data_IF_729325689005
#
_entry.id   IF_729325689005
#
_cell.length_a   1.000
_cell.length_b   1.000
_cell.length_c   1.000
_cell.angle_alpha   90.00
_cell.angle_beta   90.00
_cell.angle_gamma   90.00
#
_symmetry.space_group_name_H-M   'P 1'
#
loop_
_entity.id
_entity.type
_entity.pdbx_description
1 polymer ?
#
# COMPACT_ATOMS: atom_id res chain seq x y z
N UNK A 1 -27.90 40.35 19.33
CA UNK A 1 -27.41 39.95 18.13
C UNK A 1 -26.41 38.60 18.02
N UNK A 2 -27.60 37.81 17.26
CA UNK A 2 -26.55 36.26 17.25
C UNK A 2 -25.74 36.31 16.51
N UNK A 3 -24.04 36.44 17.08
CA UNK A 3 -23.19 36.01 16.04
C UNK A 3 -22.88 33.99 16.02
N UNK A 4 -22.95 32.92 15.62
CA UNK A 4 -22.57 31.97 15.51
C UNK A 4 -21.38 32.09 14.81
N UNK A 5 -20.07 31.80 15.62
CA UNK A 5 -19.49 30.48 15.55
C UNK A 5 -19.17 30.64 14.45
N UNK A 6 -17.98 30.38 14.64
CA UNK A 6 -16.73 29.08 14.14
C UNK A 6 -16.84 29.31 12.39
N UNK A 7 -15.49 30.41 11.90
CA UNK A 7 -14.98 30.00 10.80
C UNK A 7 -13.79 28.61 10.72
N UNK A 8 -15.08 27.89 10.45
CA UNK A 8 -14.43 26.51 9.76
C UNK A 8 -14.28 27.06 8.19
N UNK A 9 -12.89 27.16 8.35
CA UNK A 9 -12.11 27.06 6.42
C UNK A 9 -12.74 25.74 5.70
N UNK A 10 -14.44 26.43 5.67
CA UNK A 10 -14.72 25.44 4.32
C UNK A 10 -14.14 24.90 3.37
N UNK A 11 -13.89 23.33 3.83
CA UNK A 11 -13.55 22.35 2.22
C UNK A 11 -14.66 23.42 1.66
N UNK A 12 -14.32 23.67 0.24
CA UNK A 12 -15.39 24.47 -1.50
C UNK A 12 -15.15 23.55 -2.01
N UNK A 13 -14.19 22.34 -2.35
CA UNK A 13 -14.11 21.47 -3.39
C UNK A 13 -15.58 20.50 -3.39
N UNK A 14 -15.20 19.75 -3.91
CA UNK A 14 -16.37 18.22 -4.29
C UNK A 14 -16.10 17.59 -3.28
N UNK A 15 -17.19 16.70 -1.79
CA UNK A 15 -16.85 15.95 -0.99
C UNK A 15 -16.82 14.62 -1.47
N UNK A 16 -17.51 14.26 -2.92
CA UNK A 16 -17.36 12.61 -3.67
C UNK A 16 -15.46 12.70 -4.20
N UNK A 17 -15.04 13.24 -4.46
CA UNK A 17 -14.18 13.75 -4.91
C UNK A 17 -13.07 13.54 -3.82
N UNK A 18 -13.20 13.96 -2.74
CA UNK A 18 -12.34 13.97 -1.39
C UNK A 18 -12.37 12.33 -0.59
N UNK A 19 -13.42 12.19 -0.74
CA UNK A 19 -14.04 10.93 -0.05
C UNK A 19 -13.18 9.41 -0.84
N UNK A 20 -13.29 9.41 -2.22
CA UNK A 20 -12.58 8.40 -3.26
C UNK A 20 -11.17 8.72 -3.03
N UNK A 21 -10.34 10.26 -2.80
CA UNK A 21 -9.07 10.39 -2.85
C UNK A 21 -8.62 9.57 -1.57
N UNK A 22 -9.36 9.90 -0.69
CA UNK A 22 -8.93 9.24 0.96
C UNK A 22 -9.24 8.08 0.83
N UNK A 23 -10.13 7.32 0.59
CA UNK A 23 -9.86 5.73 0.50
C UNK A 23 -9.06 5.26 -0.27
N UNK A 24 -8.65 5.48 -1.46
CA UNK A 24 -7.59 4.98 -1.73
C UNK A 24 -6.37 5.52 -1.15
N UNK A 25 -6.04 6.85 -0.14
CA UNK A 25 -4.78 6.86 0.08
C UNK A 25 -4.66 5.81 1.54
N UNK A 26 -5.94 5.42 1.79
CA UNK A 26 -6.14 4.41 3.27
C UNK A 26 -5.21 3.26 2.69
N UNK A 27 -6.13 2.55 1.57
CA UNK A 27 -6.00 1.96 1.10
C UNK A 27 -4.24 1.72 0.33
N UNK A 28 -3.57 2.46 0.75
CA UNK A 28 -2.12 2.72 -0.45
C UNK A 28 -2.31 2.08 -1.68
N UNK A 29 -3.72 2.16 -2.29
CA UNK A 29 -3.59 2.17 -3.54
C UNK A 29 -4.21 3.20 -4.37
N UNK A 30 -3.64 3.73 -5.51
CA UNK A 30 -3.81 4.59 -6.54
C UNK A 30 -5.30 3.71 -7.30
N UNK A 31 -5.37 2.64 -7.75
CA UNK A 31 -6.08 1.94 -8.53
C UNK A 31 -7.84 2.76 -8.52
N UNK A 32 -8.17 2.98 -7.06
CA UNK A 32 -9.31 3.36 -6.79
C UNK A 32 -9.71 4.86 -7.21
N UNK A 33 -8.87 5.62 -6.94
CA UNK A 33 -8.78 6.89 -7.72
C UNK A 33 -8.26 6.53 -9.71
N UNK A 34 -7.64 6.04 -9.96
CA UNK A 34 -7.17 5.51 -11.60
C UNK A 34 -8.86 5.21 -11.85
N UNK A 35 -9.36 4.21 -11.41
CA UNK A 35 -10.84 3.60 -12.07
C UNK A 35 -11.80 4.83 -12.14
N UNK A 36 -11.91 5.68 -10.61
CA UNK A 36 -12.73 6.85 -11.14
C UNK A 36 -12.37 7.72 -11.71
N UNK A 37 -11.38 8.27 -11.96
CA UNK A 37 -11.08 8.67 -12.91
C UNK A 37 -11.47 8.72 -14.55
N UNK A 38 -10.90 7.53 -14.51
CA UNK A 38 -10.94 6.40 -16.12
C UNK A 38 -12.85 6.52 -16.45
N UNK A 39 -14.04 6.43 -15.42
CA UNK A 39 -15.43 6.15 -15.37
C UNK A 39 -15.77 7.47 -15.88
N UNK A 40 -14.91 8.95 -14.94
CA UNK A 40 -15.37 10.42 -15.26
C UNK A 40 -14.56 10.78 -16.79
N UNK A 41 -13.64 10.29 -17.11
CA UNK A 41 -13.08 10.65 -18.92
C UNK A 41 -11.38 11.48 -18.59
N UNK A 42 -10.82 11.67 -19.80
CA UNK A 42 -9.54 12.14 -19.33
C UNK A 42 -10.06 13.65 -19.75
N UNK A 43 -10.93 14.34 -20.07
CA UNK A 43 -11.06 16.18 -19.64
C UNK A 43 -11.38 15.85 -18.21
N UNK A 44 -11.82 14.93 -17.53
CA UNK A 44 -12.53 15.26 -16.67
C UNK A 44 -11.33 15.74 -15.21
N UNK A 45 -11.86 16.78 -14.16
CA UNK A 45 -10.34 17.37 -13.46
C UNK A 45 -11.47 17.50 -11.88
N UNK A 46 -10.66 16.96 -10.98
CA UNK A 46 -10.99 16.78 -9.59
C UNK A 46 -10.47 18.04 -8.83
N UNK A 47 -12.00 18.44 -8.55
CA UNK A 47 -11.99 19.92 -7.61
C UNK A 47 -12.10 19.24 -6.11
N UNK A 48 -10.44 19.80 -5.69
CA UNK A 48 -10.16 19.31 -4.39
C UNK A 48 -9.75 20.83 -3.38
N UNK A 49 -10.27 21.80 -3.60
CA UNK A 49 -10.34 22.99 -3.27
C UNK A 49 -10.81 23.28 -1.46
N UNK A 50 -9.40 23.73 -1.15
CA UNK A 50 -9.35 23.58 0.37
C UNK A 50 -9.43 22.42 0.91
N UNK A 51 -9.02 21.19 -0.21
CA UNK A 51 -9.07 19.89 1.01
C UNK A 51 -7.78 20.06 1.87
N UNK A 52 -8.38 18.98 2.92
CA UNK A 52 -7.17 18.68 4.01
C UNK A 52 -6.95 17.25 3.44
N UNK A 53 -5.40 17.44 3.29
CA UNK A 53 -4.57 16.14 2.54
C UNK A 53 -3.49 16.34 3.54
N UNK A 54 -3.50 16.50 4.75
CA UNK A 54 -2.45 16.44 5.32
C UNK A 54 -1.86 15.01 5.84
N UNK A 55 -0.72 14.78 5.43
CA UNK A 55 0.03 13.16 5.88
C UNK A 55 -0.48 12.29 5.13
N UNK A 56 -0.91 12.34 3.52
CA UNK A 56 -1.80 11.56 2.80
C UNK A 56 -0.68 10.81 2.41
N UNK A 57 -0.64 9.37 1.64
CA UNK A 57 -0.30 9.36 0.76
C UNK A 57 -1.06 9.06 -0.88
N UNK A 58 -0.12 10.12 -1.63
CA UNK A 58 -0.37 10.25 -3.11
C UNK A 58 0.53 9.52 -3.51
N UNK A 59 1.32 8.58 -3.59
CA UNK A 59 2.19 8.11 -4.67
C UNK A 59 2.21 7.73 -5.95
N UNK A 60 2.53 8.00 -6.82
CA UNK A 60 1.80 7.69 -8.10
C UNK A 60 0.42 7.95 -8.20
N UNK A 61 0.06 8.95 -7.96
CA UNK A 61 -1.61 9.36 -8.35
C UNK A 61 -1.72 10.22 -9.59
N UNK A 62 -2.36 10.36 -10.11
CA UNK A 62 -2.62 10.72 -11.29
C UNK A 62 -3.56 12.46 -10.72
N UNK A 63 -3.44 12.86 -10.64
CA UNK A 63 -4.02 14.71 -10.29
C UNK A 63 -3.84 15.69 -11.65
N UNK A 64 -3.68 14.86 -12.74
CA UNK A 64 -3.67 15.73 -13.79
C UNK A 64 -5.08 17.11 -13.95
N UNK A 65 -4.15 18.42 -13.68
CA UNK A 65 -5.18 19.15 -13.54
C UNK A 65 -6.33 19.38 -12.44
N UNK A 66 -6.16 18.84 -11.46
CA UNK A 66 -6.78 18.93 -10.26
C UNK A 66 -6.47 20.15 -9.87
N UNK A 67 -7.87 20.58 -9.02
CA UNK A 67 -7.64 21.79 -8.45
C UNK A 67 -7.72 21.93 -6.87
N UNK A 68 -6.94 22.21 -6.81
CA UNK A 68 -6.72 22.06 -4.89
C UNK A 68 -5.78 23.48 -4.72
N UNK A 69 -6.80 24.64 -4.67
CA UNK A 69 -6.21 25.62 -4.50
C UNK A 69 -6.39 26.08 -2.78
N UNK A 70 -6.01 26.60 -2.20
CA UNK A 70 -5.76 26.19 -0.56
C UNK A 70 -5.97 25.10 0.16
N UNK A 71 -5.43 24.23 -0.52
CA UNK A 71 -5.62 22.42 -0.39
C UNK A 71 -4.60 22.57 0.77
N UNK A 72 -4.58 21.71 2.37
CA UNK A 72 -3.62 21.33 3.14
C UNK A 72 -3.00 20.29 2.16
N UNK A 73 -1.69 20.16 1.50
CA UNK A 73 -0.83 19.21 1.64
C UNK A 73 0.45 18.72 2.38
N UNK A 74 0.23 19.51 3.83
CA UNK A 74 1.70 19.52 4.45
C UNK A 74 1.72 17.88 4.69
N UNK A 75 3.27 17.32 4.85
CA UNK A 75 3.27 16.46 5.23
C UNK A 75 3.19 15.09 4.42
N UNK A 76 2.36 15.33 3.11
CA UNK A 76 1.92 14.31 2.31
C UNK A 76 3.13 13.85 1.41
N UNK A 77 2.55 12.67 1.12
CA UNK A 77 3.50 11.68 0.07
C UNK A 77 3.03 11.81 -1.38
N UNK A 78 3.82 12.84 -2.03
CA UNK A 78 3.49 13.00 -3.53
C UNK A 78 3.96 11.91 -4.44
N UNK A 79 4.88 11.22 -4.13
CA UNK A 79 6.11 10.59 -4.70
C UNK A 79 5.49 9.96 -5.89
N UNK A 80 6.36 10.29 -7.04
CA UNK A 80 5.98 10.04 -8.51
C UNK A 80 4.61 10.24 -9.17
N UNK A 81 3.72 10.93 -8.15
CA UNK A 81 2.41 11.73 -8.52
C UNK A 81 2.53 12.24 -9.84
N UNK A 82 1.35 12.65 -10.20
CA UNK A 82 1.22 13.32 -11.91
C UNK A 82 0.12 14.76 -11.12
N UNK A 83 1.18 15.98 -11.46
CA UNK A 83 0.01 17.18 -11.08
C UNK A 83 0.21 18.24 -12.05
N UNK A 84 0.12 17.52 -13.37
CA UNK A 84 0.45 18.06 -14.51
C UNK A 84 -0.65 19.09 -14.46
N UNK A 85 -0.28 20.83 -14.87
CA UNK A 85 -1.36 21.51 -15.27
C UNK A 85 -2.51 21.67 -13.83
N UNK A 86 -2.48 21.04 -13.11
CA UNK A 86 -2.95 21.37 -11.57
C UNK A 86 -2.94 22.93 -11.08
N UNK A 87 -4.28 23.11 -10.26
CA UNK A 87 -3.82 24.48 -9.50
C UNK A 87 -3.95 24.19 -8.44
N UNK A 88 -2.74 25.08 -7.77
CA UNK A 88 -2.19 24.87 -5.66
C UNK A 88 -2.01 26.36 -5.91
N UNK A 89 -3.07 27.06 -6.22
CA UNK A 89 -2.85 28.54 -5.35
C UNK A 89 -3.53 28.12 -4.08
N UNK A 90 -2.37 29.00 -3.25
CA UNK A 90 -2.51 29.19 -1.80
C UNK A 90 -1.93 27.45 -0.77
N UNK A 91 -1.95 27.04 -1.69
CA UNK A 91 -1.66 25.45 -1.17
C UNK A 91 -0.64 25.27 -0.14
N UNK A 92 -1.14 24.32 0.80
CA UNK A 92 0.05 24.46 2.00
C UNK A 92 0.57 22.96 1.26
N UNK A 93 2.26 22.88 1.51
CA UNK A 93 2.86 22.38 0.60
C UNK A 93 3.95 22.07 1.89
N UNK A 94 4.22 22.14 3.34
CA UNK A 94 4.91 22.00 4.39
C UNK A 94 5.62 20.71 4.43
N UNK A 95 6.67 20.25 3.97
CA UNK A 95 7.57 18.80 4.87
C UNK A 95 6.35 18.07 3.54
N UNK A 96 5.65 18.40 2.35
CA UNK A 96 5.72 17.24 1.59
C UNK A 96 6.76 16.51 1.05
N UNK A 97 6.60 15.39 0.47
CA UNK A 97 7.31 14.60 -0.45
C UNK A 97 6.89 14.76 -1.61
N UNK A 98 8.02 15.38 -2.59
CA UNK A 98 7.41 15.32 -4.13
C UNK A 98 8.65 14.95 -4.89
N UNK A 99 9.22 13.90 -4.47
CA UNK A 99 10.12 13.08 -5.25
C UNK A 99 9.75 12.79 -6.48
N UNK A 100 10.43 12.84 -7.24
CA UNK A 100 9.77 12.27 -9.20
C UNK A 100 8.82 12.85 -9.30
N UNK A 101 7.56 13.78 -8.25
CA UNK A 101 6.46 14.46 -8.89
C UNK A 101 6.60 15.20 -10.11
N UNK A 102 5.72 15.20 -10.85
CA UNK A 102 5.42 15.86 -12.36
C UNK A 102 4.63 17.11 -12.06
N UNK A 103 5.44 17.92 -12.79
CA UNK A 103 4.80 19.79 -12.08
C UNK A 103 4.50 20.40 -13.42
N UNK A 104 4.59 19.87 -14.52
CA UNK A 104 4.66 20.84 -15.88
C UNK A 104 3.42 21.29 -15.87
N UNK A 105 3.50 22.47 -16.89
CA UNK A 105 3.42 23.79 -16.65
C UNK A 105 2.06 24.14 -15.31
N UNK A 106 2.25 23.82 -14.13
CA UNK A 106 1.73 23.92 -12.71
C UNK A 106 1.29 25.56 -12.46
N UNK A 107 0.20 25.97 -12.86
CA UNK A 107 0.27 27.63 -12.59
C UNK A 107 0.41 28.02 -10.91
N UNK A 108 1.19 27.58 -10.60
CA UNK A 108 2.05 27.64 -9.42
C UNK A 108 3.08 28.26 -9.26
N UNK A 109 3.71 29.32 -7.70
CA UNK A 109 4.61 29.98 -7.18
C UNK A 109 5.16 29.07 -6.09
N UNK A 110 6.12 27.54 -6.83
CA UNK A 110 6.10 27.16 -5.61
C UNK A 110 7.47 27.18 -4.61
N UNK A 111 6.67 27.74 -3.36
CA UNK A 111 7.79 28.26 -2.40
C UNK A 111 8.52 26.47 -2.26
N UNK A 112 9.63 26.56 -2.29
CA UNK A 112 10.70 25.26 -2.59
C UNK A 112 10.83 25.21 -0.77
N UNK A 113 9.84 24.47 -0.17
CA UNK A 113 10.98 24.51 1.28
C UNK A 113 12.09 22.71 0.86
N UNK A 114 13.38 23.91 1.16
CA UNK A 114 14.39 23.19 1.19
C UNK A 114 14.56 21.62 1.52
N UNK A 115 15.62 21.26 0.48
CA UNK A 115 15.24 19.80 0.44
C UNK A 115 16.18 18.93 2.24
N UNK A 116 15.83 18.17 2.73
CA UNK A 116 16.64 17.39 3.61
C UNK A 116 16.09 15.87 3.19
N UNK A 117 17.39 15.26 2.84
CA UNK A 117 17.15 13.64 2.27
C UNK A 117 18.19 13.26 4.08
N UNK A 118 18.46 11.80 3.52
CA UNK A 118 16.50 11.41 4.21
C UNK A 118 16.80 10.09 6.15
N UNK A 119 15.80 10.07 6.25
CA UNK A 119 15.70 9.26 7.68
C UNK A 119 14.68 8.46 7.86
N UNK A 120 14.89 7.39 7.14
CA UNK A 120 13.98 5.93 7.90
C UNK A 120 13.34 6.34 9.28
N UNK A 121 12.24 6.41 8.94
CA UNK A 121 11.73 6.23 10.00
C UNK A 121 9.75 4.85 9.63
N UNK A 122 9.72 4.96 8.37
CA UNK A 122 8.75 3.97 8.10
C UNK A 122 9.11 2.93 7.90
N UNK A 123 10.69 2.71 7.33
CA UNK A 123 11.34 1.21 7.69
C UNK A 123 11.29 0.70 8.88
N UNK A 124 11.48 1.56 9.92
CA UNK A 124 11.58 1.43 11.33
C UNK A 124 10.11 0.04 12.02
N UNK A 125 9.21 1.00 10.99
CA UNK A 125 7.47 0.16 11.64
C UNK A 125 6.96 -1.25 10.89
N UNK A 126 7.46 -0.80 9.65
CA UNK A 126 7.51 -1.85 8.28
C UNK A 126 8.32 -3.05 8.66
N UNK A 127 9.37 -3.20 8.91
CA UNK A 127 10.69 -4.26 9.29
C UNK A 127 10.69 -5.17 10.51
N UNK A 128 9.36 -4.46 11.47
CA UNK A 128 9.07 -5.15 12.31
C UNK A 128 7.57 -6.39 12.00
N UNK A 129 6.72 -5.74 11.16
CA UNK A 129 5.68 -6.48 10.55
C UNK A 129 6.31 -7.72 9.78
N UNK A 130 7.18 -7.32 8.63
CA UNK A 130 7.80 -7.99 7.56
C UNK A 130 8.59 -9.06 8.67
N UNK A 131 9.19 -8.52 9.47
CA UNK A 131 10.08 -9.71 10.27
C UNK A 131 9.34 -10.48 10.89
N UNK A 132 7.98 -10.37 11.82
CA UNK A 132 6.97 -10.93 12.30
C UNK A 132 6.64 -12.02 11.17
N UNK A 133 6.23 -11.56 10.15
CA UNK A 133 5.61 -12.19 8.81
C UNK A 133 5.95 -13.59 8.17
N UNK A 134 7.93 -12.98 8.02
CA UNK A 134 8.79 -13.82 7.46
C UNK A 134 8.94 -15.05 8.52
N UNK A 135 9.26 -14.71 9.99
CA UNK A 135 9.45 -15.65 10.92
C UNK A 135 8.42 -16.71 11.23
N UNK A 136 7.07 -15.98 11.17
CA UNK A 136 6.08 -16.81 11.43
C UNK A 136 5.55 -17.72 9.93
N UNK A 137 6.08 -17.82 8.74
CA UNK A 137 6.09 -18.15 7.48
C UNK A 137 7.06 -19.04 7.77
N UNK A 138 8.21 -19.09 8.14
CA UNK A 138 9.35 -20.04 8.36
C UNK A 138 9.33 -21.16 9.28
N UNK A 139 8.61 -20.81 10.43
CA UNK A 139 8.06 -21.80 11.51
C UNK A 139 7.15 -22.91 10.72
N UNK A 140 5.70 -22.31 9.91
CA UNK A 140 4.77 -23.06 9.16
C UNK A 140 5.79 -23.95 8.17
N UNK A 141 6.69 -23.61 7.57
CA UNK A 141 7.41 -24.26 6.63
C UNK A 141 8.22 -25.68 7.39
N UNK A 142 8.87 -25.51 8.60
CA UNK A 142 9.74 -25.50 9.56
C UNK A 142 8.52 -26.96 10.07
N UNK A 143 7.31 -27.18 10.44
CA UNK A 143 6.46 -27.71 11.30
C UNK A 143 6.16 -28.65 9.79
N UNK A 144 5.91 -28.34 8.65
CA UNK A 144 5.27 -29.14 7.70
C UNK A 144 6.71 -30.20 6.91
N UNK A 145 7.62 -29.86 7.54
CA UNK A 145 9.17 -30.67 7.13
C UNK A 145 9.19 -31.85 8.26
N UNK A 146 8.90 -31.59 9.86
CA UNK A 146 9.02 -32.02 10.63
C UNK A 146 7.83 -33.12 10.67
N UNK A 147 6.83 -32.50 10.27
CA UNK A 147 5.71 -33.81 10.52
C UNK A 147 5.85 -35.33 9.20
N UNK A 148 6.46 -34.48 7.84
CA UNK A 148 7.24 -35.56 6.93
C UNK A 148 7.70 -36.20 7.42
N UNK A 149 8.96 -35.78 7.64
CA UNK A 149 10.15 -36.46 8.73
C UNK A 149 9.68 -37.53 9.33
N UNK A 150 8.64 -37.16 10.14
CA UNK A 150 8.06 -38.51 11.44
C UNK A 150 7.44 -39.06 10.65
N UNK A 151 6.15 -38.51 9.57
CA UNK A 151 5.96 -39.91 8.42
C UNK A 151 6.75 -40.85 7.96
N UNK A 152 8.00 -40.24 7.64
CA UNK A 152 8.76 -40.84 6.88
C UNK A 152 9.86 -42.10 8.05
N UNK A 153 9.83 -41.25 8.98
CA UNK A 153 10.22 -42.54 10.52
C UNK A 153 9.77 -43.72 10.37
N UNK A 154 8.59 -43.37 10.62
CA UNK A 154 7.01 -44.44 11.15
C UNK A 154 7.00 -44.68 9.73
N UNK A 155 6.79 -44.95 8.51
CA UNK A 155 6.66 -45.73 7.37
C UNK A 155 8.42 -46.56 7.26
N UNK A 156 9.53 -46.10 8.24
CA UNK A 156 10.43 -47.06 8.01
C UNK A 156 10.86 -48.20 9.33
N UNK A 157 9.88 -47.28 10.08
CA UNK A 157 9.94 -48.72 11.94
C UNK A 157 9.17 -49.67 11.05
N UNK A 158 7.70 -49.36 10.12
CA UNK A 158 6.60 -50.18 9.71
C UNK A 158 7.35 -51.16 8.90
N UNK A 159 8.21 -50.82 7.84
CA UNK A 159 8.86 -51.40 6.73
C UNK A 159 9.84 -52.75 7.39
N UNK A 160 10.46 -52.24 8.27
CA UNK A 160 11.79 -52.98 9.57
C UNK A 160 10.47 -54.25 10.41
N UNK A 161 9.13 -53.72 10.66
CA UNK A 161 8.15 -54.59 11.59
C UNK A 161 7.63 -55.42 10.45
N UNK A 162 7.35 -55.41 9.15
CA UNK A 162 6.57 -56.10 8.89
C UNK A 162 7.26 -57.68 8.50
N UNK A 163 5.94 -58.42 9.22
CA UNK A 163 5.89 -60.12 9.21
C UNK A 163 6.58 -60.77 7.59
N UNK A 164 7.60 -61.72 8.07
CA UNK A 164 8.21 -62.13 6.50
C UNK A 164 6.75 -62.70 6.36
N UNK A 165 6.99 -62.87 4.87
CA UNK A 165 6.02 -63.70 4.07
C UNK A 165 6.51 -64.96 4.12
N UNK A 166 5.87 -65.87 4.49
CA UNK A 166 6.12 -67.49 4.99
C UNK A 166 6.19 -67.78 3.36
N UNK A 167 7.62 -68.03 3.04
CA UNK A 167 7.73 -68.82 2.01
C UNK A 167 7.38 -70.29 1.98
N UNK A 168 6.00 -70.65 1.22
CA UNK A 168 6.04 -72.23 1.25
C UNK A 168 7.30 -72.74 0.28
N UNK A 169 7.78 -73.19 0.86
CA UNK A 169 8.98 -74.40 0.49
C UNK A 169 8.30 -75.49 -0.49
N UNK A 170 8.73 -76.00 -1.51
CA UNK A 170 8.06 -76.84 -2.26
C UNK A 170 8.37 -78.50 -1.69
N UNK A 171 7.93 -79.45 -1.46
CA UNK A 171 7.95 -80.44 -0.95
C UNK A 171 8.71 -81.35 -2.78
N UNK A 172 9.84 -81.23 -2.70
CA UNK A 172 10.49 -82.65 -3.36
C UNK A 172 10.08 -83.80 -2.65
N UNK A 173 9.51 -84.52 -3.51
CA UNK A 173 9.78 -85.84 -2.87
C UNK A 173 10.21 -86.53 -4.43
N UNK A 174 11.06 -86.61 -4.67
CA UNK A 174 11.96 -87.74 -4.93
C UNK A 174 11.61 -89.12 -4.82
N UNK A 175 11.52 -90.45 -5.32
CA UNK A 175 11.58 -91.96 -4.29
C UNK A 175 9.97 -92.64 -4.86
#
# INVERSE_FOLDING_TARGET
MSSPSSEQEQFIGNDKHLKVLRQASLAHNASLWHDFMATMGPRFRADLRGADLQGFWLVGFRLVGAHLDNANLSEADLTGADLSHASLHGARLQNATLTNTKLSPTKVKVVASRVETPMDETQRGRSRLEKLEKSAQALLKDRGQQQEALRAQQARVRAKNSPVPFQSEPQDREN
#
